data_IF_260374907707
#
_entry.id   IF_260374907707
#
_cell.length_a   1.000
_cell.length_b   1.000
_cell.length_c   1.000
_cell.angle_alpha   90.00
_cell.angle_beta   90.00
_cell.angle_gamma   90.00
#
_symmetry.space_group_name_H-M   'P 1'
#
loop_
_entity.id
_entity.type
_entity.pdbx_description
1 polymer ?
#
# COMPACT_ATOMS: atom_id res chain seq x y z
N UNK A 1 -46.87 -10.95 13.95
CA UNK A 1 -46.61 -9.83 12.89
C UNK A 1 -45.31 -10.07 11.77
N UNK A 2 -45.45 -10.36 11.01
CA UNK A 2 -44.64 -10.70 10.11
C UNK A 2 -44.18 -9.42 10.02
N UNK A 3 -42.75 -8.84 10.28
CA UNK A 3 -41.91 -7.95 9.58
C UNK A 3 -41.90 -8.11 8.16
N UNK A 4 -42.41 -7.33 7.35
CA UNK A 4 -42.10 -7.50 5.81
C UNK A 4 -40.36 -7.04 5.48
N UNK A 5 -40.20 -8.06 4.57
CA UNK A 5 -38.96 -8.18 4.52
C UNK A 5 -38.48 -6.92 3.61
N UNK A 6 -39.70 -6.20 2.74
CA UNK A 6 -39.27 -5.47 1.65
C UNK A 6 -38.94 -3.70 2.65
N UNK A 7 -39.04 -3.71 3.67
CA UNK A 7 -39.14 -2.55 5.08
C UNK A 7 -37.17 -2.91 5.10
N UNK A 8 -36.58 -4.09 5.29
CA UNK A 8 -35.11 -4.15 5.80
C UNK A 8 -34.46 -3.84 4.63
N UNK A 9 -34.45 -4.06 3.36
CA UNK A 9 -34.05 -3.44 2.26
C UNK A 9 -34.18 -1.86 1.97
N UNK A 10 -35.11 -1.04 2.43
CA UNK A 10 -35.15 0.60 2.24
C UNK A 10 -34.07 0.85 3.39
N UNK A 11 -33.59 1.08 4.78
CA UNK A 11 -32.38 0.59 5.01
C UNK A 11 -30.84 0.65 4.37
N UNK A 12 -30.68 -1.13 4.06
CA UNK A 12 -29.70 -0.92 3.15
C UNK A 12 -29.26 -0.40 2.31
N UNK A 13 -30.17 -0.10 1.06
CA UNK A 13 -30.14 1.04 0.07
C UNK A 13 -29.61 2.52 0.14
N UNK A 14 -29.50 2.91 1.11
CA UNK A 14 -28.97 4.03 1.88
C UNK A 14 -27.35 3.81 2.30
N UNK A 15 -26.97 2.79 2.31
CA UNK A 15 -25.30 2.26 2.87
C UNK A 15 -24.46 2.62 1.46
N UNK A 16 -24.87 2.80 0.04
CA UNK A 16 -24.45 2.80 -1.14
C UNK A 16 -24.40 4.08 -1.54
N UNK A 17 -24.99 4.75 -0.89
CA UNK A 17 -25.73 6.07 -1.66
C UNK A 17 -24.97 7.21 -1.87
N UNK A 18 -23.94 7.42 -1.16
CA UNK A 18 -22.74 8.29 -1.14
C UNK A 18 -21.41 7.66 -0.85
N UNK A 19 -21.02 6.86 -1.52
CA UNK A 19 -19.43 6.10 -1.19
C UNK A 19 -18.72 7.16 -2.35
N UNK A 20 -17.89 7.54 -1.53
CA UNK A 20 -16.92 9.16 -2.16
C UNK A 20 -15.30 7.93 -1.77
N UNK A 21 -14.09 7.97 -2.63
CA UNK A 21 -13.35 6.81 -2.78
C UNK A 21 -12.26 8.28 -3.37
N UNK A 22 -11.25 8.55 -2.49
CA UNK A 22 -10.21 9.57 -2.63
C UNK A 22 -8.81 9.23 -2.96
N UNK A 23 -8.44 9.13 -3.87
CA UNK A 23 -6.54 9.01 -3.43
C UNK A 23 -5.11 10.25 -3.13
N UNK A 24 -4.64 9.33 -2.30
CA UNK A 24 -3.57 10.64 -1.88
C UNK A 24 -2.42 10.00 -2.08
N UNK A 25 -1.55 10.56 -2.47
CA UNK A 25 0.10 10.27 -2.59
C UNK A 25 1.19 10.91 -1.56
N UNK A 26 1.42 10.12 -0.72
CA UNK A 26 2.26 9.89 0.69
C UNK A 26 3.38 9.40 0.55
N UNK A 27 4.35 10.05 1.09
CA UNK A 27 5.56 9.29 1.44
C UNK A 27 5.77 8.09 1.90
N UNK A 28 6.56 6.61 1.48
CA UNK A 28 5.99 5.98 2.28
C UNK A 28 6.44 5.56 3.93
N UNK A 29 5.80 5.14 4.93
CA UNK A 29 6.27 4.55 6.16
C UNK A 29 6.85 3.66 6.28
N UNK A 30 7.25 3.14 7.61
CA UNK A 30 7.90 1.66 7.79
C UNK A 30 6.63 0.99 7.65
N UNK A 31 5.10 1.49 8.34
CA UNK A 31 4.35 0.16 8.35
C UNK A 31 3.99 -0.31 6.98
N UNK A 32 4.22 0.83 6.12
CA UNK A 32 3.70 0.03 4.65
C UNK A 32 4.91 -1.11 4.09
N UNK A 33 5.52 -1.74 4.50
CA UNK A 33 6.56 -2.40 3.99
C UNK A 33 6.18 -3.83 3.69
N UNK A 34 5.36 -4.17 4.24
CA UNK A 34 4.45 -5.23 4.37
C UNK A 34 3.32 -5.18 3.15
N UNK A 35 2.90 -4.23 2.78
CA UNK A 35 1.75 -3.83 1.72
C UNK A 35 2.58 -3.90 0.34
N UNK A 36 3.58 -3.05 0.68
CA UNK A 36 4.31 -3.02 -0.87
C UNK A 36 5.41 -4.18 -1.11
N UNK A 37 5.40 -5.31 -0.13
CA UNK A 37 6.21 -6.47 -0.48
C UNK A 37 5.31 -7.36 -1.38
N UNK A 38 3.93 -7.08 -1.10
CA UNK A 38 2.52 -7.81 -1.50
C UNK A 38 2.55 -7.80 -3.42
N UNK A 39 2.42 -6.00 -3.32
CA UNK A 39 2.57 -5.08 -4.88
C UNK A 39 3.75 -5.48 -5.94
N UNK A 40 5.54 -6.00 -4.81
CA UNK A 40 6.12 -6.24 -6.10
C UNK A 40 6.24 -7.38 -6.97
N UNK A 41 6.67 -7.69 -8.27
CA UNK A 41 6.53 -8.68 -9.00
C UNK A 41 7.61 -9.94 -8.22
N UNK A 42 6.21 -10.80 -8.68
CA UNK A 42 7.30 -12.33 -8.31
C UNK A 42 8.21 -12.92 -9.06
N UNK A 43 8.34 -12.57 -10.61
CA UNK A 43 9.42 -12.98 -11.21
C UNK A 43 10.79 -12.64 -10.81
N UNK A 44 11.43 -11.31 -9.96
CA UNK A 44 12.31 -10.55 -9.46
C UNK A 44 12.69 -11.90 -8.45
N UNK A 45 14.17 -12.35 -8.33
CA UNK A 45 14.61 -13.79 -7.57
C UNK A 45 15.26 -12.83 -5.99
N UNK A 46 14.44 -11.47 -5.39
CA UNK A 46 14.44 -10.96 -4.44
C UNK A 46 13.71 -11.24 -3.53
N UNK A 47 14.64 -11.16 -1.62
CA UNK A 47 13.50 -10.99 -0.91
C UNK A 47 12.60 -9.87 -1.15
N UNK A 48 11.59 -9.66 -1.31
CA UNK A 48 10.78 -8.78 -1.40
C UNK A 48 9.98 -8.05 -0.35
N UNK A 49 10.59 -8.95 1.01
CA UNK A 49 9.81 -8.20 2.23
C UNK A 49 11.72 -7.35 2.69
N UNK A 50 12.72 -7.71 2.44
CA UNK A 50 13.72 -6.84 2.37
C UNK A 50 14.18 -5.79 1.90
N UNK A 51 12.96 -5.63 0.32
CA UNK A 51 13.88 -5.01 -0.53
C UNK A 51 12.61 -3.95 -0.15
N UNK A 52 11.13 -4.13 0.35
CA UNK A 52 9.91 -3.62 0.50
C UNK A 52 10.43 -2.47 1.73
N UNK A 53 11.44 -2.94 2.34
CA UNK A 53 12.00 -2.35 4.09
C UNK A 53 12.60 -1.45 3.70
N UNK A 54 13.58 -1.66 2.84
CA UNK A 54 14.42 -0.56 2.39
C UNK A 54 13.36 0.40 1.66
N UNK A 55 12.69 0.61 0.86
CA UNK A 55 11.60 1.11 0.13
C UNK A 55 11.01 2.01 1.18
N UNK A 56 10.71 1.45 2.38
CA UNK A 56 9.53 1.72 3.12
C UNK A 56 10.27 2.81 4.41
N UNK A 57 11.84 2.91 4.84
CA UNK A 57 12.07 3.01 5.30
C UNK A 57 13.74 4.42 4.50
N UNK A 58 13.30 4.69 3.14
CA UNK A 58 14.22 5.69 2.38
C UNK A 58 13.48 6.93 2.75
N UNK A 59 14.04 8.07 3.03
CA UNK A 59 14.46 9.09 3.40
C UNK A 59 13.64 10.30 2.03
N UNK A 60 13.89 9.72 0.86
CA UNK A 60 14.41 10.62 -0.44
C UNK A 60 13.43 10.02 -1.79
N UNK A 61 12.73 9.10 -1.95
CA UNK A 61 12.28 8.69 -2.99
C UNK A 61 11.03 7.30 -2.95
N UNK A 62 9.91 7.76 -2.82
CA UNK A 62 9.27 7.10 -3.14
C UNK A 62 7.50 7.62 -2.49
N UNK A 63 6.33 6.84 -3.16
CA UNK A 63 5.44 7.44 -3.21
C UNK A 63 4.44 6.41 -3.61
N UNK A 64 3.59 6.38 -2.35
CA UNK A 64 2.29 5.08 -1.91
C UNK A 64 1.37 6.02 -1.83
N UNK A 65 0.34 5.28 -3.37
CA UNK A 65 -0.95 6.08 -3.44
C UNK A 65 -2.01 4.81 -2.25
N UNK A 66 -2.56 5.57 -1.41
CA UNK A 66 -3.43 5.42 -0.60
C UNK A 66 -4.83 5.93 -0.58
N UNK A 67 -5.70 5.46 0.05
CA UNK A 67 -7.20 6.54 0.12
C UNK A 67 -6.88 7.39 1.23
N UNK A 68 -7.03 8.89 0.84
CA UNK A 68 -6.77 10.19 1.49
C UNK A 68 -7.99 10.58 2.32
N UNK A 69 -8.31 10.36 3.68
CA UNK A 69 -8.95 10.68 4.65
C UNK A 69 -9.69 12.11 4.36
N UNK A 70 -10.42 12.83 4.80
CA UNK A 70 -10.88 14.08 5.16
C UNK A 70 -10.00 15.08 5.71
N UNK A 71 -9.54 14.54 6.51
CA UNK A 71 -8.44 15.19 7.07
C UNK A 71 -7.02 15.22 5.76
N UNK A 72 -6.61 15.05 5.32
CA UNK A 72 -5.56 14.43 4.40
C UNK A 72 -4.77 13.67 4.96
N UNK A 73 -4.96 12.55 6.09
CA UNK A 73 -4.05 11.86 6.20
C UNK A 73 -3.99 10.71 4.95
N UNK A 74 -2.94 9.90 5.43
CA UNK A 74 -3.63 8.64 4.50
C UNK A 74 -4.48 7.42 5.14
N UNK A 75 -5.54 6.88 5.05
CA UNK A 75 -5.85 5.90 5.27
C UNK A 75 -4.99 4.38 5.31
N UNK A 76 -5.86 3.96 5.60
CA UNK A 76 -5.32 2.30 5.58
C UNK A 76 -5.04 1.29 4.36
N UNK A 77 -6.28 1.64 3.66
CA UNK A 77 -6.37 0.95 1.92
C UNK A 77 -5.10 1.81 1.27
N UNK A 78 -4.49 0.60 1.13
CA UNK A 78 -2.95 0.59 -0.50
C UNK A 78 -3.63 0.28 -1.44
N UNK A 79 -3.46 1.23 -2.59
CA UNK A 79 -3.66 1.06 -4.06
C UNK A 79 -2.16 0.57 -5.26
N UNK A 80 -1.24 1.38 -4.23
CA UNK A 80 -0.35 1.18 -5.25
C UNK A 80 1.42 1.95 -4.83
N UNK A 81 2.15 1.86 -5.31
CA UNK A 81 3.33 2.44 -5.21
C UNK A 81 4.27 2.85 -6.06
N UNK A 82 5.34 3.86 -5.98
CA UNK A 82 6.41 3.96 -7.24
C UNK A 82 7.64 4.61 -6.50
N UNK A 83 8.90 3.96 -6.88
CA UNK A 83 9.65 4.24 -5.94
C UNK A 83 11.31 3.95 -6.63
N UNK A 84 12.62 4.65 -6.37
CA UNK A 84 13.72 4.12 -6.46
C UNK A 84 14.31 3.82 -5.88
N UNK A 85 15.25 2.82 -5.29
CA UNK A 85 15.76 2.34 -4.45
C UNK A 85 17.38 2.39 -4.95
N UNK A 86 18.01 3.06 -4.27
CA UNK A 86 19.86 3.67 -4.24
C UNK A 86 20.63 2.26 -3.72
N UNK A 87 20.79 1.08 -4.93
CA UNK A 87 21.40 0.00 -4.61
C UNK A 87 22.82 0.23 -3.84
N UNK A 88 23.51 1.41 -4.30
CA UNK A 88 24.49 1.36 -3.78
C UNK A 88 24.64 2.02 -2.14
N UNK A 89 23.84 2.50 -1.73
CA UNK A 89 23.20 3.11 -0.13
C UNK A 89 22.95 1.79 0.46
N UNK A 90 22.31 0.91 -0.08
CA UNK A 90 21.11 -0.18 0.26
C UNK A 90 21.84 -1.58 0.30
N UNK A 91 23.17 -1.94 -0.53
CA UNK A 91 23.60 -3.04 -0.63
C UNK A 91 23.45 -3.74 0.77
N UNK A 92 23.99 -3.53 1.75
CA UNK A 92 24.47 -3.35 3.45
C UNK A 92 23.02 -4.34 3.91
N UNK A 93 22.24 -3.58 3.52
CA UNK A 93 20.53 -4.14 4.38
C UNK A 93 19.95 -5.14 3.05
N UNK A 94 20.28 -5.51 1.98
CA UNK A 94 19.91 -6.09 0.83
C UNK A 94 20.58 -7.61 0.37
N UNK A 95 20.95 -8.21 1.43
CA UNK A 95 21.60 -9.51 1.10
C UNK A 95 20.68 -10.45 0.24
N UNK A 96 19.75 -10.69 -0.49
CA UNK A 96 19.35 -11.07 -1.54
C UNK A 96 19.60 -10.28 -2.90
N UNK A 97 19.90 -9.54 -2.98
CA UNK A 97 20.30 -8.63 -3.96
C UNK A 97 21.65 -8.89 -4.51
N UNK A 98 22.79 -8.96 -3.65
CA UNK A 98 23.92 -9.61 -3.92
C UNK A 98 23.84 -11.17 -4.56
N UNK A 99 23.35 -11.49 -4.07
CA UNK A 99 22.94 -13.11 -4.67
C UNK A 99 22.47 -12.81 -5.96
N UNK A 100 22.14 -12.32 -6.86
CA UNK A 100 21.60 -11.53 -8.48
C UNK A 100 22.67 -11.36 -8.81
N UNK A 101 23.96 -10.83 -8.39
CA UNK A 101 24.79 -9.40 -9.50
C UNK A 101 26.06 -10.61 -9.62
N UNK A 102 26.14 -11.80 -9.11
CA UNK A 102 27.42 -12.99 -9.27
C UNK A 102 26.71 -13.53 -10.20
#
# INVERSE_FOLDING_TARGET
MSADPRLANEEEEEDFSEVNCTFGFFDPVPADAMTISVFMPRYVPINRLEVARAIACQNRVGTTIKEQLENGMPGDNFFGFNSVLNLGVYKDVLPSFDALIK
#
